data_IF_880118723959
#
_entry.id   IF_880118723959
#
_cell.length_a   1.000
_cell.length_b   1.000
_cell.length_c   1.000
_cell.angle_alpha   90.00
_cell.angle_beta   90.00
_cell.angle_gamma   90.00
#
_symmetry.space_group_name_H-M   'P 1'
#
loop_
_entity.id
_entity.type
_entity.pdbx_description
1 polymer ?
#
# COMPACT_ATOMS: atom_id res chain seq x y z
N UNK A 1 29.70 -7.39 -32.07
CA UNK A 1 28.43 -6.13 -31.76
C UNK A 1 27.47 -7.18 -30.70
N UNK A 2 27.51 -8.52 -30.77
CA UNK A 2 26.29 -8.67 -29.82
C UNK A 2 26.60 -8.36 -28.49
N UNK A 3 27.88 -8.71 -28.03
CA UNK A 3 28.42 -8.57 -26.04
C UNK A 3 28.06 -6.89 -26.05
N UNK A 4 27.98 -5.88 -26.96
CA UNK A 4 27.75 -4.78 -26.26
C UNK A 4 25.73 -4.66 -26.20
N UNK A 5 24.89 -5.27 -27.16
CA UNK A 5 23.72 -5.21 -27.14
C UNK A 5 23.05 -5.88 -25.67
N UNK A 6 23.98 -7.50 -25.46
CA UNK A 6 23.44 -7.74 -24.14
C UNK A 6 23.65 -7.09 -22.95
N UNK A 7 25.02 -6.01 -23.29
CA UNK A 7 25.17 -5.29 -21.75
C UNK A 7 24.38 -4.23 -21.82
N UNK A 8 23.74 -4.24 -22.58
CA UNK A 8 22.78 -2.39 -22.86
C UNK A 8 21.52 -2.85 -22.23
N UNK A 9 20.83 -4.29 -22.41
CA UNK A 9 19.75 -5.12 -22.04
C UNK A 9 19.79 -5.09 -20.47
N UNK A 10 21.05 -5.82 -19.82
CA UNK A 10 21.00 -5.45 -18.40
C UNK A 10 21.24 -4.22 -18.27
N UNK A 11 21.77 -3.31 -18.87
CA UNK A 11 21.96 -1.91 -18.11
C UNK A 11 20.43 -1.68 -17.90
N UNK A 12 19.70 -1.47 -18.94
CA UNK A 12 17.90 -1.58 -19.27
C UNK A 12 17.02 -2.10 -18.10
N UNK A 13 17.20 -3.39 -17.70
CA UNK A 13 16.65 -3.64 -17.17
C UNK A 13 16.80 -3.58 -15.74
N UNK A 14 18.50 -3.55 -15.07
CA UNK A 14 18.36 -2.55 -13.33
C UNK A 14 18.23 -1.25 -13.38
N UNK A 15 17.54 -0.14 -14.35
CA UNK A 15 17.15 0.95 -14.04
C UNK A 15 15.68 1.18 -14.35
N UNK A 16 15.13 0.63 -14.62
CA UNK A 16 13.47 0.70 -14.68
C UNK A 16 12.89 -0.23 -12.86
N UNK A 17 13.34 0.25 -12.12
CA UNK A 17 12.89 -0.72 -10.37
C UNK A 17 12.63 0.52 -9.66
N UNK A 18 11.63 1.53 -10.51
CA UNK A 18 10.79 2.93 -9.49
C UNK A 18 9.74 3.17 -10.50
N UNK A 19 8.45 2.53 -10.11
CA UNK A 19 7.71 3.56 -9.17
C UNK A 19 5.66 3.00 -8.26
N UNK A 20 6.40 1.52 -8.28
CA UNK A 20 5.53 1.09 -7.77
C UNK A 20 5.69 -0.05 -6.69
N UNK A 21 6.10 0.07 -5.32
CA UNK A 21 6.74 -0.81 -4.35
C UNK A 21 5.40 -1.73 -4.19
N UNK A 22 4.22 -1.06 -4.16
CA UNK A 22 2.87 -2.01 -3.34
C UNK A 22 1.33 -1.24 -3.85
N UNK A 23 0.94 -2.04 -4.13
CA UNK A 23 -1.02 -1.61 -4.04
C UNK A 23 -1.22 -1.76 -2.84
N UNK A 24 -2.72 -0.70 -2.87
CA UNK A 24 -3.48 -0.78 -1.77
C UNK A 24 -4.75 -1.07 -2.07
N UNK A 25 -5.64 -2.05 -1.68
CA UNK A 25 -7.09 -2.29 -2.01
C UNK A 25 -7.26 -1.46 -0.98
N UNK A 26 -8.65 -0.18 -0.82
CA UNK A 26 -9.08 0.61 0.05
C UNK A 26 -10.76 -0.05 -0.12
N UNK A 27 -11.36 -0.81 0.66
CA UNK A 27 -12.68 -0.68 0.93
C UNK A 27 -13.05 -0.57 1.76
N UNK A 28 -14.72 0.09 1.62
CA UNK A 28 -15.16 0.40 2.93
C UNK A 28 -16.54 -0.65 2.87
N UNK A 29 -15.78 -1.32 4.27
CA UNK A 29 -17.00 -2.03 4.95
C UNK A 29 -17.99 -1.82 5.86
N UNK A 30 -17.69 -0.48 5.84
CA UNK A 30 -19.28 0.31 6.60
C UNK A 30 -20.65 -0.42 5.82
N UNK A 31 -21.65 -0.56 6.42
CA UNK A 31 -22.82 -0.40 5.85
C UNK A 31 -23.15 1.60 5.52
N UNK A 32 -22.55 2.17 5.94
CA UNK A 32 -22.29 3.92 5.20
C UNK A 32 -21.90 3.89 4.36
N UNK A 33 -22.44 5.01 3.28
CA UNK A 33 -21.42 5.84 2.43
C UNK A 33 -20.23 6.68 2.92
N UNK A 34 -19.17 6.61 2.77
CA UNK A 34 -17.93 7.50 3.18
C UNK A 34 -17.73 8.48 1.82
N UNK A 35 -17.41 8.99 2.42
CA UNK A 35 -16.91 10.45 2.05
C UNK A 35 -15.32 10.60 2.17
N UNK A 36 -14.58 10.37 1.23
CA UNK A 36 -12.94 10.94 1.53
C UNK A 36 -12.37 11.56 -0.21
N UNK A 37 -11.48 12.48 0.41
CA UNK A 37 -10.43 12.77 -0.71
C UNK A 37 -9.04 11.84 -0.66
N UNK A 38 -9.03 11.80 -1.87
CA UNK A 38 -7.95 10.93 -2.50
C UNK A 38 -6.98 11.91 -3.39
N UNK A 39 -5.29 12.09 -3.00
CA UNK A 39 -4.81 13.26 -3.84
C UNK A 39 -3.52 11.69 -4.18
N UNK A 40 -2.51 12.26 -4.98
CA UNK A 40 -1.50 11.44 -5.19
C UNK A 40 -0.14 12.75 -5.45
N UNK A 41 0.49 12.35 -4.47
CA UNK A 41 1.88 13.18 -4.22
C UNK A 41 2.81 13.34 -5.42
N UNK A 42 2.85 11.91 -6.19
CA UNK A 42 3.70 11.94 -7.14
C UNK A 42 3.51 13.03 -8.69
N UNK A 43 2.33 13.51 -8.74
CA UNK A 43 2.15 14.31 -9.66
C UNK A 43 2.40 15.96 -9.02
N UNK A 44 3.12 16.09 -7.44
CA UNK A 44 3.15 17.60 -7.75
C UNK A 44 4.47 17.61 -7.49
N UNK A 45 5.07 18.81 -8.71
CA UNK A 45 6.25 18.98 -8.92
C UNK A 45 7.00 19.73 -7.54
N UNK A 46 8.07 19.44 -6.74
CA UNK A 46 9.01 19.50 -5.29
C UNK A 46 8.40 19.99 -4.16
N UNK A 47 7.27 20.92 -4.61
CA UNK A 47 6.64 21.77 -2.97
C UNK A 47 6.03 20.38 -2.01
N UNK A 48 6.09 20.70 -1.12
CA UNK A 48 5.27 19.66 -0.09
C UNK A 48 4.28 20.18 0.36
N UNK A 49 3.71 21.13 -0.55
CA UNK A 49 2.39 22.07 -0.56
C UNK A 49 1.33 21.36 -1.48
N UNK A 50 0.42 20.85 -0.81
CA UNK A 50 -0.80 19.92 -1.04
C UNK A 50 -1.50 21.02 -2.61
N UNK A 51 -1.38 20.73 -3.72
CA UNK A 51 -1.63 21.95 -5.10
C UNK A 51 -3.17 21.87 -4.21
N UNK A 52 -3.63 23.35 -4.82
CA UNK A 52 -5.23 23.63 -3.73
C UNK A 52 -6.38 23.08 -5.18
N UNK A 53 -5.74 22.17 -5.98
CA UNK A 53 -6.61 21.60 -7.10
C UNK A 53 -6.87 20.38 -6.69
N UNK A 54 -6.02 19.66 -5.97
CA UNK A 54 -6.39 18.30 -5.38
C UNK A 54 -7.09 18.68 -3.89
N UNK A 55 -7.50 19.66 -3.62
CA UNK A 55 -8.19 19.50 -2.09
C UNK A 55 -10.02 19.74 -2.51
N UNK A 56 -10.15 19.40 -3.65
CA UNK A 56 -11.61 20.17 -4.39
C UNK A 56 -13.05 18.49 -4.22
N UNK A 57 -11.89 17.78 -5.15
CA UNK A 57 -12.91 16.43 -5.20
C UNK A 57 -13.25 15.55 -4.03
N UNK A 58 -14.19 16.18 -3.32
CA UNK A 58 -14.84 14.97 -2.48
C UNK A 58 -15.71 14.00 -3.10
N UNK A 59 -14.67 12.83 -2.78
CA UNK A 59 -15.20 11.72 -3.35
C UNK A 59 -16.31 10.62 -2.54
N UNK A 60 -16.94 10.06 -2.88
CA UNK A 60 -17.33 9.01 -2.04
C UNK A 60 -17.34 7.60 -2.58
N UNK A 61 -17.01 6.62 -1.51
CA UNK A 61 -17.08 5.22 -1.69
C UNK A 61 -18.45 4.44 -1.32
N UNK A 62 -19.35 3.77 -1.51
CA UNK A 62 -20.39 2.83 -1.38
C UNK A 62 -19.61 1.91 -0.68
N UNK A 63 -20.66 0.72 0.38
CA UNK A 63 -20.03 -0.16 0.73
C UNK A 63 -20.13 -1.44 -0.05
N UNK A 64 -18.73 -1.87 0.17
CA UNK A 64 -18.57 -2.66 -0.36
C UNK A 64 -17.62 -2.61 -1.86
N UNK A 65 -17.52 -0.83 -2.35
CA UNK A 65 -16.95 -0.30 -3.18
C UNK A 65 -15.04 0.02 -2.65
N UNK A 66 -14.31 -0.46 -4.33
CA UNK A 66 -13.35 -0.50 -3.46
C UNK A 66 -12.88 0.26 -4.42
N UNK A 67 -11.26 0.92 -4.04
CA UNK A 67 -10.29 2.21 -4.27
C UNK A 67 -9.39 1.52 -4.78
N UNK A 68 -8.38 1.55 -5.38
CA UNK A 68 -6.90 1.27 -5.67
C UNK A 68 -5.90 2.59 -5.38
N UNK A 69 -5.42 2.39 -4.45
CA UNK A 69 -3.79 3.06 -3.70
C UNK A 69 -2.57 2.27 -4.60
N UNK A 70 -1.67 3.51 -4.18
CA UNK A 70 -0.83 3.51 -5.39
C UNK A 70 0.08 4.28 -4.49
N UNK A 71 1.89 3.84 -4.29
CA UNK A 71 2.25 4.78 -3.52
C UNK A 71 2.35 6.21 -3.49
N UNK A 72 2.73 7.05 -2.45
CA UNK A 72 2.26 8.74 -1.97
C UNK A 72 0.88 8.96 -2.67
N UNK A 73 -0.01 7.69 -2.62
CA UNK A 73 -1.61 8.04 -2.41
C UNK A 73 -1.67 8.43 -0.39
N UNK A 74 -2.64 9.56 -0.63
CA UNK A 74 -3.19 10.14 0.33
C UNK A 74 -4.71 9.96 0.09
N UNK A 75 -5.24 9.49 1.85
CA UNK A 75 -6.66 10.06 2.17
C UNK A 75 -6.75 10.81 3.33
N UNK A 76 -8.00 11.61 3.11
CA UNK A 76 -8.43 12.36 4.33
C UNK A 76 -9.89 11.43 3.85
N UNK A 77 -9.99 10.66 5.10
CA UNK A 77 -11.07 9.90 5.85
C UNK A 77 -12.19 10.68 6.83
N UNK A 78 -13.53 10.98 6.03
CA UNK A 78 -14.34 11.88 6.86
C UNK A 78 -13.91 12.78 7.57
N UNK A 79 -12.95 13.57 6.31
CA UNK A 79 -12.51 14.98 7.01
C UNK A 79 -11.56 15.20 8.14
N UNK A 80 -11.63 14.23 8.74
CA UNK A 80 -10.48 14.29 9.84
C UNK A 80 -9.30 12.87 9.77
N UNK A 81 -9.13 11.85 9.35
CA UNK A 81 -8.01 11.30 9.09
C UNK A 81 -7.32 11.10 8.12
N UNK A 82 -5.71 12.03 8.52
CA UNK A 82 -5.09 11.67 7.29
C UNK A 82 -4.18 10.30 6.85
N UNK A 83 -4.35 9.68 6.37
CA UNK A 83 -4.13 8.17 5.90
C UNK A 83 -2.52 8.03 4.75
N UNK A 84 -1.74 7.64 5.26
CA UNK A 84 -1.12 7.58 4.28
C UNK A 84 -0.15 6.25 4.89
N UNK A 85 1.37 5.44 3.49
CA UNK A 85 1.45 4.49 3.18
C UNK A 85 3.12 4.37 3.43
N UNK A 86 4.05 4.12 3.47
CA UNK A 86 5.35 3.70 3.25
C UNK A 86 5.82 2.29 3.96
N UNK A 87 7.01 2.10 2.86
CA UNK A 87 8.10 1.19 2.96
C UNK A 87 9.34 1.30 3.16
N UNK A 88 10.03 0.63 3.90
CA UNK A 88 11.38 0.71 4.40
C UNK A 88 12.13 -0.38 3.09
N UNK A 89 11.31 -1.18 2.30
CA UNK A 89 12.10 -2.07 1.49
C UNK A 89 12.36 -2.82 2.77
N UNK A 90 12.66 -3.43 4.02
CA UNK A 90 12.71 -4.50 4.62
C UNK A 90 11.78 -5.86 3.97
N UNK A 91 12.58 -7.17 3.40
CA UNK A 91 12.09 -8.28 3.45
C UNK A 91 11.45 -9.15 4.24
N UNK A 92 10.09 -9.45 4.76
CA UNK A 92 9.93 -9.89 5.83
C UNK A 92 9.10 -11.54 4.93
N UNK A 93 9.33 -12.03 3.66
CA UNK A 93 8.94 -13.01 3.40
C UNK A 93 9.64 -13.35 2.37
N UNK A 94 9.95 -15.01 1.97
CA UNK A 94 10.59 -15.43 1.36
C UNK A 94 10.27 -16.92 0.70
N UNK A 95 10.49 -17.38 -0.26
CA UNK A 95 10.63 -18.37 -1.17
C UNK A 95 11.26 -19.22 -1.34
N UNK A 96 11.53 -20.33 -1.43
CA UNK A 96 12.24 -21.41 -1.94
C UNK A 96 11.88 -21.59 -3.53
N UNK A 97 13.42 -21.24 -4.10
CA UNK A 97 13.05 -21.67 -5.59
C UNK A 97 14.21 -22.53 -5.65
N UNK A 98 13.75 -23.83 -6.62
CA UNK A 98 14.75 -25.10 -6.35
C UNK A 98 15.11 -25.74 -5.43
N UNK A 99 14.08 -25.86 -4.30
CA UNK A 99 14.90 -26.02 -2.83
C UNK A 99 15.90 -25.38 -2.07
N UNK A 100 16.60 -24.36 -2.99
CA UNK A 100 18.21 -23.83 -2.49
C UNK A 100 18.01 -22.24 -2.57
N UNK A 101 17.44 -21.59 -3.47
CA UNK A 101 17.72 -20.43 -3.59
C UNK A 101 16.03 -19.35 -2.78
N UNK A 102 16.39 -19.03 -1.54
CA UNK A 102 15.88 -17.82 -0.99
C UNK A 102 15.73 -16.63 -2.14
N UNK A 103 14.16 -15.99 -2.26
CA UNK A 103 13.67 -14.91 -3.17
C UNK A 103 13.10 -14.50 -2.17
N UNK A 104 13.36 -13.35 -1.97
CA UNK A 104 12.07 -12.02 -1.20
C UNK A 104 10.62 -12.03 -2.28
N UNK A 105 9.84 -12.27 -1.68
CA UNK A 105 8.27 -12.30 -1.71
C UNK A 105 7.34 -11.45 -0.85
N UNK A 106 7.74 -11.03 0.50
CA UNK A 106 7.10 -9.78 1.12
C UNK A 106 8.25 -9.28 1.63
N UNK A 107 7.23 -7.73 1.71
CA UNK A 107 7.93 -6.76 2.46
C UNK A 107 7.32 -6.18 3.21
N UNK A 108 7.40 -5.04 3.99
CA UNK A 108 7.24 -4.12 5.11
C UNK A 108 6.03 -2.96 3.85
N UNK A 109 5.23 -3.33 4.93
CA UNK A 109 4.21 -1.86 4.61
C UNK A 109 3.70 -1.05 5.95
N UNK A 110 4.24 0.29 6.22
CA UNK A 110 3.71 1.06 7.61
C UNK A 110 2.57 1.57 6.88
N UNK A 111 1.48 1.93 7.86
CA UNK A 111 0.48 2.67 7.66
C UNK A 111 0.44 4.10 8.92
N UNK A 112 0.13 5.12 8.27
CA UNK A 112 0.24 6.07 8.88
C UNK A 112 -1.48 7.00 9.75
N UNK A 113 -1.81 7.73 10.58
CA UNK A 113 -2.74 8.32 10.64
C UNK A 113 -2.48 9.42 10.91
N UNK A 114 -2.53 10.48 10.45
CA UNK A 114 -2.52 11.74 11.25
C UNK A 114 -0.53 12.22 10.99
N UNK A 115 -0.19 11.90 10.07
CA UNK A 115 1.19 11.61 10.27
C UNK A 115 2.12 10.90 11.42
N UNK A 116 0.95 10.10 11.91
CA UNK A 116 1.61 9.17 13.52
C UNK A 116 1.95 7.52 12.80
N UNK A 117 2.72 6.96 13.05
CA UNK A 117 2.83 5.41 12.67
C UNK A 117 2.42 4.47 13.73
N UNK A 118 1.21 3.95 12.66
CA UNK A 118 -0.02 2.85 13.66
C UNK A 118 0.75 1.57 13.66
N UNK A 119 1.37 1.33 12.72
CA UNK A 119 2.08 0.23 12.76
C UNK A 119 2.69 -0.49 11.12
N UNK A 120 3.01 -1.91 11.45
CA UNK A 120 3.38 -2.20 9.40
C UNK A 120 3.38 -3.77 10.11
N UNK A 121 3.00 -3.94 8.42
CA UNK A 121 2.69 -5.53 8.05
C UNK A 121 3.64 -5.91 7.28
N UNK A 122 3.95 -7.17 7.04
CA UNK A 122 4.30 -8.03 6.03
C UNK A 122 3.54 -8.10 4.84
N UNK A 123 3.69 -7.18 3.76
CA UNK A 123 2.70 -7.53 2.14
C UNK A 123 3.17 -8.49 1.57
N UNK A 124 2.83 -9.21 0.68
CA UNK A 124 3.51 -10.27 -0.32
C UNK A 124 3.03 -10.01 -1.40
N UNK A 125 3.77 -10.44 -2.58
CA UNK A 125 3.29 -10.52 -3.45
C UNK A 125 1.89 -11.68 -4.02
N UNK A 126 1.58 -11.46 -4.94
CA UNK A 126 -0.18 -12.47 -5.54
C UNK A 126 0.69 -13.90 -6.03
N UNK A 127 2.13 -13.42 -6.87
CA UNK A 127 2.59 -14.64 -7.30
C UNK A 127 3.79 -14.16 -7.37
N UNK A 128 5.19 -15.24 -7.75
CA UNK A 128 6.44 -15.22 -8.19
C UNK A 128 6.82 -13.94 -9.07
N UNK A 129 5.51 -13.93 -10.26
CA UNK A 129 5.70 -12.67 -11.20
C UNK A 129 5.50 -11.36 -11.31
N UNK A 130 4.73 -11.18 -10.11
CA UNK A 130 4.03 -10.04 -9.43
C UNK A 130 5.31 -9.36 -9.36
N UNK A 131 5.88 -7.75 -9.53
CA UNK A 131 6.31 -7.01 -8.96
C UNK A 131 5.66 -6.09 -7.44
N UNK A 132 4.85 -5.81 -7.64
CA UNK A 132 4.39 -5.52 -6.61
C UNK A 132 3.36 -6.03 -5.62
N UNK A 133 3.78 -5.49 -4.12
CA UNK A 133 3.67 -5.72 -3.08
C UNK A 133 1.91 -5.71 -3.13
N UNK A 134 0.69 -6.45 -2.65
CA UNK A 134 -0.61 -6.68 -2.38
C UNK A 134 -0.67 -6.62 -1.05
N UNK A 135 -1.42 -5.65 -0.61
CA UNK A 135 -2.41 -5.10 0.75
C UNK A 135 -3.96 -4.56 0.96
N UNK A 136 -4.53 -5.07 1.64
CA UNK A 136 -5.84 -3.83 1.80
C UNK A 136 -6.44 -3.39 3.11
N UNK A 137 -6.76 -2.46 2.90
CA UNK A 137 -6.71 -1.39 3.72
C UNK A 137 -8.30 -0.91 4.12
N UNK A 138 -9.16 -1.54 5.03
CA UNK A 138 -10.49 -1.81 5.24
C UNK A 138 -11.10 -0.99 6.23
N UNK A 139 -12.35 -0.02 5.87
CA UNK A 139 -12.91 0.89 6.84
C UNK A 139 -13.95 0.16 7.36
N UNK A 140 -13.96 0.14 8.37
CA UNK A 140 -15.24 -0.48 9.29
C UNK A 140 -15.72 0.13 10.48
N UNK A 141 -17.20 0.48 10.96
CA UNK A 141 -17.64 0.84 12.27
C UNK A 141 -18.16 -0.06 12.96
N UNK A 142 -17.81 -0.52 14.26
CA UNK A 142 -18.73 -1.42 15.65
C UNK A 142 -20.16 -1.36 15.61
N UNK A 143 -20.81 -1.96 16.40
CA UNK A 143 -22.05 -1.21 16.48
C UNK A 143 -22.76 -0.15 17.51
N UNK A 144 -21.15 0.07 18.27
CA UNK A 144 -20.71 1.74 18.81
C UNK A 144 -20.50 3.05 18.20
N UNK A 145 -20.57 2.37 16.72
CA UNK A 145 -20.03 3.68 16.03
C UNK A 145 -18.68 3.97 15.91
N UNK A 146 -17.28 3.00 16.99
CA UNK A 146 -16.31 3.65 16.74
C UNK A 146 -15.55 2.96 15.18
N UNK A 147 -14.82 3.84 14.62
CA UNK A 147 -14.19 3.85 13.62
C UNK A 147 -12.72 3.05 13.64
N UNK A 148 -12.94 2.04 12.64
CA UNK A 148 -11.51 1.59 12.74
C UNK A 148 -11.13 1.14 11.28
N UNK A 149 -9.74 1.23 10.94
CA UNK A 149 -9.39 0.22 10.12
C UNK A 149 -8.49 -0.63 9.87
N UNK A 150 -8.92 -2.01 9.41
CA UNK A 150 -8.42 -3.47 9.40
C UNK A 150 -7.12 -3.18 8.57
N UNK A 151 -5.90 -3.08 8.12
CA UNK A 151 -4.72 -3.33 7.42
C UNK A 151 -4.13 -4.76 7.14
N UNK A 152 -3.80 -5.11 5.81
CA UNK A 152 -3.63 -7.02 5.72
C UNK A 152 -3.00 -7.26 4.55
N UNK A 153 -2.22 -7.65 4.66
CA UNK A 153 -1.81 -8.96 3.25
C UNK A 153 -2.69 -9.62 2.65
N UNK A 154 -2.39 -8.86 1.50
CA UNK A 154 -3.34 -9.73 0.35
C UNK A 154 -2.59 -10.57 -1.03
N UNK A 155 -1.45 -10.94 -0.78
CA UNK A 155 -0.38 -11.67 -1.85
C UNK A 155 -0.65 -13.33 -0.54
N UNK A 156 0.09 -14.42 -1.66
CA UNK A 156 -0.18 -15.78 -0.89
C UNK A 156 1.00 -15.85 0.04
N UNK A 157 0.70 -16.65 0.52
CA UNK A 157 1.88 -17.63 1.71
C UNK A 157 1.86 -16.51 2.31
N UNK A 158 1.30 -15.32 3.44
CA UNK A 158 1.63 -14.83 4.36
C UNK A 158 2.84 -15.62 5.46
N UNK A 159 3.56 -14.99 5.80
CA UNK A 159 4.74 -15.07 6.21
C UNK A 159 4.76 -13.65 8.12
N UNK A 160 4.38 -14.56 8.65
CA UNK A 160 4.75 -13.37 9.95
C UNK A 160 6.09 -13.49 11.16
N UNK A 161 6.96 -14.33 10.31
CA UNK A 161 8.37 -14.24 11.43
C UNK A 161 8.75 -12.91 11.70
N UNK A 162 8.45 -11.92 10.74
CA UNK A 162 9.05 -10.26 11.18
C UNK A 162 7.87 -9.57 11.54
N UNK A 163 6.96 -9.30 10.69
CA UNK A 163 5.88 -8.33 10.81
C UNK A 163 4.43 -9.28 10.68
N UNK A 164 3.64 -8.96 11.17
CA UNK A 164 2.33 -9.23 11.33
C UNK A 164 1.79 -9.19 9.68
N UNK A 165 1.04 -10.24 9.64
CA UNK A 165 0.33 -10.35 8.16
C UNK A 165 -1.23 -9.11 8.15
N UNK A 166 -1.53 -8.56 9.59
CA UNK A 166 -2.68 -7.61 10.00
C UNK A 166 -2.51 -7.08 10.56
N UNK A 167 -3.02 -5.91 11.03
CA UNK A 167 -3.10 -5.01 12.17
C UNK A 167 -4.91 -4.25 12.10
N UNK A 168 -5.30 -3.57 13.32
CA UNK A 168 -6.17 -3.36 13.50
C UNK A 168 -5.65 -1.85 13.99
N UNK A 169 -6.48 -1.05 13.27
CA UNK A 169 -5.86 0.34 14.06
C UNK A 169 -7.52 1.47 13.97
N UNK A 170 -7.54 1.23 15.70
CA UNK A 170 -8.64 1.92 16.09
C UNK A 170 -8.48 3.55 15.89
N UNK A 171 -9.45 4.36 14.60
CA UNK A 171 -9.75 5.72 14.89
C UNK A 171 -10.50 6.19 15.99
N UNK A 172 -9.54 6.84 16.95
CA UNK A 172 -10.13 8.18 17.64
C UNK A 172 -10.60 9.74 17.54
#
# INVERSE_FOLDING_TARGET
>A
MLKKLILMIITFTNHNISFALFKIEFINYSNLKINFIHYNLANSQSTFEIPSEFVNELQSLEAGEKLRLKPLDHIILENKYKISFATQQTECSWIHIFSKKKKAHGWDISIYVNDKHKGTICANKKSILDYEMNARLSFLKDLNHNSFLQFYNLGWWPNDSIFPNSLNVKLE
#
